data_IF_798182759944
#
_entry.id   IF_798182759944
#
_cell.length_a   1.000
_cell.length_b   1.000
_cell.length_c   1.000
_cell.angle_alpha   90.00
_cell.angle_beta   90.00
_cell.angle_gamma   90.00
#
_symmetry.space_group_name_H-M   'P 1'
#
loop_
_entity.id
_entity.type
_entity.pdbx_description
1 polymer ?
#
# COMPACT_ATOMS: atom_id res chain seq x y z
N UNK A 1 -2.35 -0.69 -21.41
CA UNK A 1 -2.04 1.30 -21.13
C UNK A 1 -1.08 1.70 -19.74
N UNK A 2 -1.70 0.53 -19.05
CA UNK A 2 -0.73 0.95 -17.59
C UNK A 2 0.17 -0.57 -17.56
N UNK A 3 0.67 -1.46 -18.38
CA UNK A 3 1.75 -2.07 -18.21
C UNK A 3 2.82 -1.67 -18.51
N UNK A 4 2.88 -0.87 -19.82
CA UNK A 4 3.79 0.02 -20.18
C UNK A 4 4.19 1.28 -19.38
N UNK A 5 3.43 1.69 -18.45
CA UNK A 5 3.94 2.70 -17.60
C UNK A 5 4.96 2.10 -16.03
N UNK A 6 4.01 1.17 -16.28
CA UNK A 6 4.44 0.20 -14.97
C UNK A 6 6.24 -0.52 -15.32
N UNK A 7 6.09 -0.65 -16.68
CA UNK A 7 7.33 -1.18 -17.14
C UNK A 7 8.60 0.14 -17.48
N UNK A 8 7.94 1.28 -17.82
CA UNK A 8 8.47 2.49 -18.08
C UNK A 8 9.07 2.69 -16.12
N UNK A 9 8.27 3.16 -15.14
CA UNK A 9 8.44 3.16 -13.98
C UNK A 9 9.81 2.41 -13.58
N UNK A 10 9.58 1.43 -13.30
CA UNK A 10 10.62 -0.10 -13.20
C UNK A 10 11.56 0.31 -13.82
N UNK A 11 11.89 0.30 -15.43
CA UNK A 11 13.31 0.40 -15.88
C UNK A 11 13.74 2.12 -15.35
N UNK A 12 13.43 2.70 -15.26
CA UNK A 12 13.57 4.26 -14.94
C UNK A 12 13.85 4.15 -13.35
N UNK A 13 13.16 3.48 -12.54
CA UNK A 13 13.58 4.08 -10.88
C UNK A 13 13.65 2.94 -10.19
N UNK A 14 13.32 1.30 -10.55
CA UNK A 14 13.56 0.24 -10.43
C UNK A 14 14.20 -0.11 -9.36
N UNK A 15 15.71 0.32 -9.54
CA UNK A 15 16.81 0.14 -8.77
C UNK A 15 16.70 0.49 -7.26
N UNK A 16 16.05 1.84 -7.13
CA UNK A 16 15.72 3.05 -6.30
C UNK A 16 14.33 2.99 -5.71
N UNK A 17 13.40 2.52 -6.28
CA UNK A 17 12.00 1.84 -5.95
C UNK A 17 11.17 0.44 -5.85
N UNK A 18 10.61 0.28 -4.35
CA UNK A 18 9.71 -0.75 -4.70
C UNK A 18 8.57 -0.27 -5.33
N UNK A 19 8.22 -1.29 -5.92
CA UNK A 19 7.11 -0.83 -7.07
C UNK A 19 5.63 -0.96 -5.60
N UNK A 20 4.68 -0.33 -5.28
CA UNK A 20 4.01 -0.35 -4.40
C UNK A 20 3.01 -1.00 -4.65
N UNK A 21 2.21 -1.92 -4.27
CA UNK A 21 1.71 -2.75 -4.61
C UNK A 21 -0.10 -2.21 -5.13
N UNK A 22 -0.19 -1.32 -4.50
CA UNK A 22 -1.70 -0.61 -4.47
C UNK A 22 -1.54 0.77 -3.62
N UNK A 23 -2.13 1.83 -4.66
CA UNK A 23 -2.48 3.16 -3.30
C UNK A 23 -4.09 3.23 -3.85
N UNK A 24 -4.58 3.63 -2.71
CA UNK A 24 -6.38 4.42 -2.84
C UNK A 24 -5.96 5.39 -1.95
N UNK A 25 -6.60 6.44 -2.84
CA UNK A 25 -7.04 7.97 -2.33
C UNK A 25 -8.28 8.01 -1.59
N UNK A 26 -8.28 8.38 -0.70
CA UNK A 26 -10.33 8.45 0.26
C UNK A 26 -9.96 9.92 0.58
N UNK A 27 -11.28 10.41 0.67
CA UNK A 27 -11.31 12.16 0.93
C UNK A 27 -10.50 12.30 2.30
N UNK A 28 -10.13 11.03 3.46
CA UNK A 28 -9.56 11.49 4.45
C UNK A 28 -7.66 11.66 4.30
N UNK A 29 -7.55 11.03 3.82
CA UNK A 29 -5.90 10.79 3.08
C UNK A 29 -5.83 9.24 2.26
N UNK A 30 -4.27 8.53 2.02
CA UNK A 30 -4.25 8.19 1.14
C UNK A 30 -3.80 6.77 2.01
N UNK A 31 -3.85 5.68 1.36
CA UNK A 31 -3.53 4.63 1.97
C UNK A 31 -2.40 3.86 0.72
N UNK A 32 -1.56 3.56 1.25
CA UNK A 32 -0.53 2.62 0.25
C UNK A 32 -0.93 1.52 0.63
N UNK A 33 -0.34 0.26 -0.05
CA UNK A 33 -0.82 -0.77 0.37
C UNK A 33 0.45 -2.11 -0.48
N UNK A 34 1.34 -2.42 0.32
CA UNK A 34 2.32 -3.52 -0.37
C UNK A 34 2.28 -4.38 0.13
N UNK A 35 2.72 -5.67 -0.64
CA UNK A 35 3.27 -7.32 -0.29
C UNK A 35 4.52 -7.35 0.19
N UNK A 36 4.13 -7.51 1.62
CA UNK A 36 5.03 -8.32 2.16
C UNK A 36 5.43 -9.47 2.12
N UNK A 37 6.68 -10.34 1.52
CA UNK A 37 6.99 -11.62 1.55
C UNK A 37 7.74 -11.46 3.16
N UNK A 38 7.51 -12.24 3.88
CA UNK A 38 7.88 -12.70 5.30
C UNK A 38 9.11 -13.68 5.06
N UNK A 39 9.58 -13.88 5.99
CA UNK A 39 11.35 -14.87 6.29
C UNK A 39 10.53 -16.10 5.50
N UNK A 40 9.30 -16.34 6.07
CA UNK A 40 8.89 -18.06 5.53
C UNK A 40 8.00 -18.13 4.19
N UNK A 41 8.36 -17.09 3.07
CA UNK A 41 7.68 -17.22 1.84
C UNK A 41 5.77 -16.96 2.24
N UNK A 42 5.46 -16.29 3.30
CA UNK A 42 4.14 -15.90 3.28
C UNK A 42 4.01 -14.94 3.04
N UNK A 43 2.54 -14.57 2.23
CA UNK A 43 2.07 -13.19 1.57
C UNK A 43 1.62 -12.67 2.77
N UNK A 44 2.28 -11.69 3.60
CA UNK A 44 1.54 -10.34 4.39
C UNK A 44 1.67 -9.12 3.71
N UNK A 45 0.70 -8.15 4.57
CA UNK A 45 0.73 -6.72 3.33
C UNK A 45 1.18 -5.75 4.63
N UNK A 46 1.79 -4.69 4.24
CA UNK A 46 2.02 -3.16 5.04
C UNK A 46 0.90 -2.38 4.45
N UNK A 47 0.31 -1.55 5.34
CA UNK A 47 -0.62 -0.81 5.04
C UNK A 47 0.00 0.59 5.82
N UNK A 48 0.20 1.74 4.79
CA UNK A 48 0.78 3.21 5.60
C UNK A 48 -0.39 3.99 5.04
N UNK A 49 -1.31 5.04 5.79
CA UNK A 49 -2.33 5.77 5.94
C UNK A 49 -1.51 7.34 6.11
N UNK A 50 -1.41 8.07 5.19
CA UNK A 50 -1.32 9.30 5.37
C UNK A 50 -3.07 10.05 5.16
N UNK A 51 -3.03 10.73 6.25
CA UNK A 51 -4.07 11.17 6.64
C UNK A 51 -3.82 12.76 6.11
N UNK A 52 -4.90 13.46 5.22
CA UNK A 52 -5.45 14.95 4.88
C UNK A 52 -5.49 15.97 6.07
N UNK A 53 -6.46 15.45 7.09
CA UNK A 53 -7.19 16.30 7.49
C UNK A 53 -6.72 16.37 9.16
N UNK A 54 -5.73 15.29 9.64
CA UNK A 54 -5.00 15.01 10.52
C UNK A 54 -3.41 15.41 10.35
N UNK A 55 -2.96 16.39 11.53
CA UNK A 55 -1.32 16.30 11.58
C UNK A 55 -0.31 15.23 12.18
N UNK A 56 -1.09 14.34 12.25
CA UNK A 56 -0.61 12.84 12.52
C UNK A 56 0.31 12.00 11.93
N UNK A 57 1.81 11.66 12.65
CA UNK A 57 2.39 10.67 11.37
C UNK A 57 1.76 9.47 10.88
N UNK A 58 2.48 9.59 9.73
CA UNK A 58 1.62 8.35 8.85
C UNK A 58 1.19 6.69 10.02
N UNK A 59 0.37 6.64 9.51
CA UNK A 59 -0.04 5.32 10.33
C UNK A 59 0.60 3.65 9.67
N UNK A 60 1.24 2.98 10.24
CA UNK A 60 1.66 1.56 9.77
C UNK A 60 1.10 0.53 10.42
N UNK A 61 0.71 -0.53 9.47
CA UNK A 61 -0.12 -1.86 9.87
C UNK A 61 0.18 -3.13 9.07
N UNK A 62 0.86 -4.08 10.05
CA UNK A 62 0.98 -5.17 8.97
C UNK A 62 -0.10 -6.37 9.26
N UNK A 63 -1.14 -6.35 8.14
CA UNK A 63 -2.18 -7.71 7.78
C UNK A 63 -1.56 -8.46 7.32
N UNK A 64 -2.01 -10.09 8.14
CA UNK A 64 -1.45 -11.48 7.75
C UNK A 64 -2.38 -12.03 6.49
N UNK A 65 -4.08 -11.45 6.50
CA UNK A 65 -4.47 -11.69 5.47
C UNK A 65 -5.45 -11.19 4.85
N UNK A 66 -6.07 -11.47 3.42
CA UNK A 66 -6.55 -10.49 2.30
C UNK A 66 -7.77 -10.09 3.42
N UNK A 67 -8.55 -11.00 4.03
CA UNK A 67 -9.78 -10.60 4.84
C UNK A 67 -9.71 -9.56 5.91
N UNK A 68 -8.30 -9.37 6.78
CA UNK A 68 -7.87 -8.24 7.74
C UNK A 68 -7.51 -7.24 6.52
N UNK A 69 -6.82 -7.68 5.61
CA UNK A 69 -6.19 -5.90 4.56
C UNK A 69 -8.07 -5.12 4.10
N UNK A 70 -9.35 -6.15 3.67
CA UNK A 70 -10.63 -5.79 3.68
C UNK A 70 -10.78 -5.23 3.94
N UNK A 71 -10.68 -5.48 5.44
CA UNK A 71 -11.29 -4.79 6.50
C UNK A 71 -10.74 -3.55 7.18
N UNK A 72 -9.53 -3.46 7.10
CA UNK A 72 -8.87 -2.21 7.13
C UNK A 72 -9.05 -1.35 6.15
N UNK A 73 -9.47 -1.60 5.14
CA UNK A 73 -9.68 -0.41 3.77
C UNK A 73 -10.95 -0.45 4.08
N UNK A 74 -11.75 -0.86 4.02
CA UNK A 74 -12.91 -0.94 4.66
C UNK A 74 -13.43 0.08 5.87
N UNK A 75 -13.24 0.01 6.98
CA UNK A 75 -12.57 1.25 7.88
C UNK A 75 -12.55 2.60 7.48
N UNK A 76 -11.21 2.39 6.61
CA UNK A 76 -10.78 3.74 6.07
C UNK A 76 -11.36 4.43 4.45
N UNK A 77 -12.42 3.66 4.68
CA UNK A 77 -13.59 4.40 3.52
C UNK A 77 -14.86 4.89 4.19
N UNK A 78 -14.93 4.89 5.30
CA UNK A 78 -15.80 5.18 6.20
C UNK A 78 -16.02 6.62 6.98
#
# INVERSE_FOLDING_TARGET
MLDNLFTQITSSFGQDTYFMGLAFRFKKGIVVIDIYENSQQEEEYTIEFVSFIEHEPPVFVIVKSKEELYTVIQELSL
#
